data_IF_778097609282
#
_entry.id   IF_778097609282
#
_cell.length_a   1.000
_cell.length_b   1.000
_cell.length_c   1.000
_cell.angle_alpha   90.00
_cell.angle_beta   90.00
_cell.angle_gamma   90.00
#
_symmetry.space_group_name_H-M   'P 1'
#
loop_
_entity.id
_entity.type
_entity.pdbx_description
1 polymer ?
#
# COMPACT_ATOMS: atom_id res chain seq x y z
N UNK A 1 19.74 12.47 5.51
CA UNK A 1 20.01 11.30 5.39
C UNK A 1 20.86 11.93 3.92
N UNK A 2 22.33 11.81 3.51
CA UNK A 2 22.73 12.57 2.18
C UNK A 2 22.95 11.14 1.02
N UNK A 3 22.43 11.69 0.14
CA UNK A 3 22.39 10.57 -1.38
C UNK A 3 23.37 11.45 -1.67
N UNK A 4 24.30 12.31 -1.49
CA UNK A 4 25.46 12.80 -1.87
C UNK A 4 26.92 11.42 -1.16
N UNK A 5 26.66 10.99 -0.39
CA UNK A 5 27.87 10.02 0.48
C UNK A 5 28.02 8.70 -0.16
N UNK A 6 26.83 8.19 -0.96
CA UNK A 6 27.17 6.89 -1.49
C UNK A 6 26.61 5.59 -0.79
N UNK A 7 26.34 5.98 0.56
CA UNK A 7 25.38 4.80 1.80
C UNK A 7 24.88 4.35 0.38
N UNK A 8 24.43 2.78 0.59
CA UNK A 8 23.72 1.94 -0.06
C UNK A 8 22.80 1.55 0.98
N UNK A 9 21.66 1.90 0.90
CA UNK A 9 20.41 1.49 1.71
C UNK A 9 20.03 0.26 2.11
N UNK A 10 20.13 -0.28 3.21
CA UNK A 10 19.97 -1.82 3.46
C UNK A 10 18.87 -2.03 3.64
N UNK A 11 18.49 -2.58 2.11
CA UNK A 11 16.83 -2.89 1.71
C UNK A 11 16.19 -4.06 2.10
N UNK A 12 15.69 -3.92 3.17
CA UNK A 12 15.20 -5.18 4.08
C UNK A 12 14.00 -6.49 3.18
N UNK A 13 14.95 -7.44 3.38
CA UNK A 13 14.24 -8.69 2.61
C UNK A 13 12.53 -8.90 3.18
N UNK A 14 11.66 -8.29 2.09
CA UNK A 14 10.05 -8.59 2.18
C UNK A 14 9.36 -9.81 2.54
N UNK A 15 10.32 -10.65 1.88
CA UNK A 15 9.70 -11.86 2.05
C UNK A 15 9.76 -12.63 3.00
N UNK A 16 10.52 -12.25 4.00
CA UNK A 16 11.01 -12.92 4.55
C UNK A 16 9.39 -12.22 6.22
N UNK A 17 9.38 -10.89 5.84
CA UNK A 17 8.26 -10.27 7.12
C UNK A 17 6.44 -10.71 6.62
N UNK A 18 6.11 -10.43 7.85
CA UNK A 18 4.46 -10.85 8.11
C UNK A 18 4.06 -9.79 6.58
N UNK A 19 2.67 -10.04 6.35
CA UNK A 19 1.81 -9.42 5.24
C UNK A 19 2.10 -7.46 6.07
N UNK A 20 1.80 -7.61 7.06
CA UNK A 20 1.46 -6.38 8.20
C UNK A 20 2.83 -5.43 7.67
N UNK A 21 3.86 -5.87 7.45
CA UNK A 21 5.50 -5.76 8.07
C UNK A 21 5.55 -5.52 7.01
N UNK A 22 5.67 -6.47 5.78
CA UNK A 22 5.40 -6.41 4.01
C UNK A 22 4.69 -4.42 3.58
N UNK A 23 3.89 -4.24 4.97
CA UNK A 23 3.22 -3.04 4.13
C UNK A 23 2.93 -1.57 4.60
N UNK A 24 4.25 -1.34 5.66
CA UNK A 24 4.40 -0.72 6.72
C UNK A 24 4.98 0.59 6.30
N UNK A 25 5.45 1.14 5.13
CA UNK A 25 5.28 2.35 4.21
C UNK A 25 4.20 2.20 3.39
N UNK A 26 2.76 1.73 3.35
CA UNK A 26 1.67 2.24 2.70
C UNK A 26 0.63 2.30 3.78
N UNK A 27 0.32 3.55 3.85
CA UNK A 27 -0.70 3.97 5.27
C UNK A 27 -2.08 3.46 4.84
N UNK A 28 -2.41 2.94 5.97
CA UNK A 28 -3.73 2.23 5.89
C UNK A 28 -4.87 2.88 6.10
N UNK A 29 -6.13 2.80 5.46
CA UNK A 29 -6.90 3.54 5.35
C UNK A 29 -8.53 2.16 5.35
N UNK A 30 -9.21 2.93 6.10
CA UNK A 30 -10.35 2.02 6.58
C UNK A 30 -11.52 3.22 6.04
N UNK A 31 -12.88 2.41 6.28
CA UNK A 31 -14.36 2.87 5.54
C UNK A 31 -14.31 4.21 5.81
N UNK A 32 -14.14 4.80 7.06
CA UNK A 32 -13.95 6.25 7.55
C UNK A 32 -13.13 7.44 6.80
N UNK A 33 -12.33 7.22 6.80
CA UNK A 33 -11.05 8.09 6.27
C UNK A 33 -10.76 7.29 4.40
N UNK A 34 -11.45 6.91 3.94
CA UNK A 34 -11.16 6.44 2.60
C UNK A 34 -11.69 7.43 1.86
N UNK A 35 -12.24 8.12 2.01
CA UNK A 35 -13.19 8.95 1.18
C UNK A 35 -12.06 10.25 1.16
N UNK A 36 -11.90 10.83 2.21
CA UNK A 36 -10.71 11.61 2.86
C UNK A 36 -9.69 11.67 1.89
N UNK A 37 -9.14 10.41 1.64
CA UNK A 37 -7.59 9.89 1.76
C UNK A 37 -8.13 9.76 0.24
N UNK A 38 -8.60 9.23 -0.53
CA UNK A 38 -8.76 8.62 -2.37
C UNK A 38 -9.35 9.53 -2.82
N UNK A 39 -10.83 10.23 -2.66
CA UNK A 39 -11.22 11.49 -3.32
C UNK A 39 -10.50 13.21 -3.34
N UNK A 40 -9.45 12.96 -2.58
CA UNK A 40 -8.44 14.04 -2.63
C UNK A 40 -7.67 14.58 -4.11
N UNK A 41 -8.60 15.57 -4.55
CA UNK A 41 -8.23 15.73 -5.83
C UNK A 41 -7.15 16.94 -6.38
N UNK A 42 -6.56 16.85 -5.32
CA UNK A 42 -4.93 17.70 -4.98
C UNK A 42 -3.98 15.88 -5.37
N UNK A 43 -4.18 15.09 -5.47
CA UNK A 43 -3.57 13.63 -5.47
C UNK A 43 -3.90 12.57 -6.59
N UNK A 44 -2.91 11.86 -6.96
CA UNK A 44 -3.14 10.97 -7.78
C UNK A 44 -3.35 9.47 -6.62
N UNK A 45 -4.25 8.87 -6.23
CA UNK A 45 -4.23 8.10 -5.35
C UNK A 45 -4.43 6.72 -5.55
N UNK A 46 -3.46 5.74 -5.49
CA UNK A 46 -3.80 4.45 -5.94
C UNK A 46 -4.08 3.29 -4.56
N UNK A 47 -5.16 2.36 -4.68
CA UNK A 47 -5.39 1.99 -3.11
C UNK A 47 -5.34 0.33 -3.68
N UNK A 48 -4.44 -0.26 -2.61
CA UNK A 48 -4.35 -1.72 -2.70
C UNK A 48 -5.28 -2.52 -1.54
N UNK A 49 -6.53 -2.71 -2.31
CA UNK A 49 -7.34 -3.79 -1.39
C UNK A 49 -6.70 -5.20 -1.74
N UNK A 50 -6.27 -5.41 -0.32
CA UNK A 50 -5.78 -6.46 0.41
C UNK A 50 -6.83 -7.38 1.43
N UNK A 51 -6.63 -8.91 1.45
CA UNK A 51 -6.99 -9.37 2.80
C UNK A 51 -5.87 -9.83 3.55
N UNK A 52 -5.97 -9.55 4.53
CA UNK A 52 -4.99 -9.70 5.73
C UNK A 52 -5.42 -11.71 6.33
N UNK A 53 -6.29 -11.89 6.26
CA UNK A 53 -7.16 -13.23 6.88
C UNK A 53 -8.56 -14.17 5.46
N UNK A 54 -7.66 -14.91 5.34
CA UNK A 54 -9.11 -16.26 4.69
C UNK A 54 -8.24 -16.41 3.58
N UNK A 55 -8.52 -17.03 2.29
CA UNK A 55 -8.37 -17.60 1.24
C UNK A 55 -7.48 -16.51 0.46
N UNK A 56 -7.81 -15.80 0.33
CA UNK A 56 -7.21 -14.38 -0.27
C UNK A 56 -5.66 -13.88 0.61
N UNK A 57 -5.36 -14.08 2.06
CA UNK A 57 -4.17 -13.72 2.24
C UNK A 57 -2.82 -14.25 1.80
N UNK A 58 -2.48 -15.25 1.65
CA UNK A 58 -1.47 -15.86 1.09
C UNK A 58 -1.04 -15.06 -0.30
N UNK A 59 -2.07 -14.72 -1.67
CA UNK A 59 -2.25 -14.44 -2.60
C UNK A 59 -1.71 -12.55 -2.52
N UNK A 60 -2.25 -12.37 -0.91
CA UNK A 60 -1.96 -10.76 -0.68
C UNK A 60 -0.62 -10.58 -0.31
N UNK A 61 0.45 -11.53 -0.10
CA UNK A 61 1.56 -11.24 0.27
C UNK A 61 2.50 -10.64 -1.09
N UNK A 62 2.47 -11.31 -2.41
CA UNK A 62 3.11 -10.55 -3.16
C UNK A 62 2.79 -9.53 -3.71
N UNK A 63 1.93 -9.09 -3.49
CA UNK A 63 1.54 -7.88 -3.98
C UNK A 63 1.83 -6.59 -3.14
N UNK A 64 1.42 -7.31 -1.86
CA UNK A 64 2.20 -6.11 -0.64
C UNK A 64 3.55 -5.81 -0.80
N UNK A 65 4.64 -6.61 -1.24
CA UNK A 65 5.81 -6.20 -1.63
C UNK A 65 6.61 -5.38 -2.72
N UNK A 66 5.74 -5.60 -3.85
CA UNK A 66 5.13 -4.32 -4.56
C UNK A 66 5.25 -3.16 -4.85
N UNK A 67 3.86 -3.11 -3.91
CA UNK A 67 3.17 -2.00 -3.48
C UNK A 67 3.56 -1.12 -2.61
N UNK A 68 4.33 -1.95 -1.44
CA UNK A 68 5.68 -1.40 -0.50
C UNK A 68 6.70 -0.69 -0.82
N UNK A 69 7.32 -1.50 -2.30
CA UNK A 69 8.29 -0.77 -3.18
C UNK A 69 7.86 0.50 -4.17
N UNK A 70 6.79 0.63 -4.49
CA UNK A 70 6.23 1.74 -4.88
C UNK A 70 5.91 2.78 -4.28
N UNK A 71 5.44 2.47 -3.08
CA UNK A 71 5.48 4.14 -1.77
C UNK A 71 6.86 4.21 -1.44
N UNK A 72 7.15 3.29 -1.37
CA UNK A 72 9.31 3.75 -0.76
C UNK A 72 9.74 4.52 -1.46
N UNK A 73 9.68 4.44 -3.19
CA UNK A 73 10.41 4.72 -4.12
C UNK A 73 9.26 6.23 -4.21
N UNK A 74 8.51 6.35 -4.19
CA UNK A 74 7.61 7.60 -4.65
C UNK A 74 8.46 8.97 -3.36
N UNK A 75 8.14 8.49 -1.83
CA UNK A 75 9.07 9.04 -1.04
C UNK A 75 10.17 9.68 -1.11
N UNK A 76 11.09 8.52 -1.76
CA UNK A 76 12.69 8.60 -2.06
C UNK A 76 12.77 9.50 -3.06
N UNK A 77 11.74 9.83 -4.42
CA UNK A 77 11.83 10.84 -5.49
C UNK A 77 11.44 11.93 -4.61
N UNK A 78 10.51 12.23 -3.86
CA UNK A 78 9.89 13.31 -3.29
C UNK A 78 8.52 13.98 -4.03
N UNK A 79 8.05 12.57 -4.56
CA UNK A 79 6.98 12.22 -5.02
C UNK A 79 5.39 12.61 -4.05
N UNK A 80 4.97 14.31 -4.16
CA UNK A 80 3.96 14.25 -3.23
C UNK A 80 2.49 14.68 -4.38
N UNK A 81 2.51 14.17 -5.41
CA UNK A 81 1.51 14.34 -6.15
C UNK A 81 0.99 12.96 -6.29
N UNK A 82 1.51 12.00 -5.78
CA UNK A 82 0.69 10.46 -5.89
C UNK A 82 0.77 10.01 -4.39
N UNK A 83 -0.10 8.90 -3.91
CA UNK A 83 0.18 7.91 -2.51
C UNK A 83 -0.20 7.03 -3.02
N UNK A 84 0.47 5.90 -2.63
CA UNK A 84 -0.46 4.47 -2.29
C UNK A 84 -0.72 4.70 -1.17
N UNK A 85 -2.24 4.02 -1.17
CA UNK A 85 -2.43 3.46 0.38
C UNK A 85 -3.18 2.25 -0.11
N UNK A 86 -3.55 1.48 1.85
CA UNK A 86 -4.36 -0.07 1.55
C UNK A 86 -5.30 0.13 2.02
N UNK A 87 -6.31 -0.83 1.94
CA UNK A 87 -7.33 -1.00 2.63
C UNK A 87 -7.68 -2.51 2.84
N UNK A 88 -7.83 -2.91 3.97
CA UNK A 88 -7.92 -4.80 4.34
C UNK A 88 -9.37 -4.94 4.44
N UNK A 89 -9.72 -5.83 3.17
CA UNK A 89 -11.01 -6.33 2.89
C UNK A 89 -11.36 -7.41 3.41
N UNK A 90 -10.52 -7.90 4.30
CA UNK A 90 -10.94 -8.94 5.58
C UNK A 90 -11.48 -8.24 6.68
N UNK A 91 -11.20 -6.87 7.23
CA UNK A 91 -11.33 -6.13 8.10
C UNK A 91 -12.72 -5.04 7.75
N UNK A 92 -12.62 -4.78 6.52
CA UNK A 92 -13.56 -3.50 5.82
C UNK A 92 -14.31 -3.67 4.63
N UNK A 93 -15.28 -3.64 4.06
CA UNK A 93 -15.91 -3.14 3.32
C UNK A 93 -15.64 -2.21 2.43
N UNK A 94 -15.12 -1.86 0.96
CA UNK A 94 -14.53 -1.10 0.29
C UNK A 94 -16.25 -0.39 0.34
N UNK A 95 -15.81 1.17 -0.11
CA UNK A 95 -17.12 2.09 -0.41
C UNK A 95 -17.85 1.60 -1.33
N UNK A 96 -19.58 2.24 -1.78
CA UNK A 96 -20.04 1.43 -2.69
C UNK A 96 -19.66 1.96 -3.99
N UNK A 97 -18.96 3.32 -3.68
CA UNK A 97 -18.87 3.68 -5.21
C UNK A 97 -17.35 2.67 -5.92
N UNK A 98 -16.75 1.98 -5.28
CA UNK A 98 -15.90 1.55 -5.93
C UNK A 98 -16.59 -0.42 -5.75
N UNK A 99 -15.98 -0.97 -7.12
CA UNK A 99 -15.97 -2.49 -7.33
C UNK A 99 -14.72 -2.96 -6.86
N UNK A 100 -14.42 -3.90 -5.85
CA UNK A 100 -13.08 -4.92 -6.09
C UNK A 100 -13.54 -5.91 -6.87
N UNK A 101 -13.18 -6.61 -8.12
CA UNK A 101 -13.57 -7.57 -8.35
C UNK A 101 -12.71 -9.22 -7.93
N UNK A 102 -11.50 -8.50 -7.58
CA UNK A 102 -10.36 -9.36 -6.96
C UNK A 102 -9.88 -8.92 -6.29
N UNK A 103 -9.90 -10.06 -4.79
CA UNK A 103 -8.30 -9.43 -4.12
C UNK A 103 -7.72 -10.61 -4.01
N UNK A 104 -6.08 -10.30 -4.04
CA UNK A 104 -5.83 -8.93 -4.06
C UNK A 104 -6.11 -8.07 -5.27
N UNK A 105 -5.89 -6.59 -5.38
CA UNK A 105 -6.68 -5.75 -6.49
C UNK A 105 -5.20 -5.42 -7.23
N UNK A 106 -4.80 -6.01 -7.94
CA UNK A 106 -3.42 -5.52 -8.60
C UNK A 106 -3.73 -5.36 -10.18
#
# INVERSE_FOLDING_TARGET
RDVASGERRVVPNLETLSLQDRLRFVPAVNHESFAEVVLDASKDVAVYFFASAGPAAERSKDGAIFVNRCAERFEELGVGTARVVRLDTSEFSAPPSVQVAEVPSL
#
